data_IF_052066273498
#
_entry.id   IF_052066273498
#
_cell.length_a   1.000
_cell.length_b   1.000
_cell.length_c   1.000
_cell.angle_alpha   90.00
_cell.angle_beta   90.00
_cell.angle_gamma   90.00
#
_symmetry.space_group_name_H-M   'P 1'
#
loop_
_entity.id
_entity.type
_entity.pdbx_description
1 polymer ?
#
# COMPACT_ATOMS: atom_id res chain seq x y z
N UNK A 1 -17.02 -29.36 5.32
CA UNK A 1 -17.25 -28.50 5.37
C UNK A 1 -16.65 -26.94 5.77
N UNK A 2 -15.65 -26.86 4.93
CA UNK A 2 -14.98 -25.81 5.00
C UNK A 2 -14.94 -24.38 5.57
N UNK A 3 -16.27 -23.91 6.77
CA UNK A 3 -16.63 -22.83 6.99
C UNK A 3 -14.79 -22.04 7.48
N UNK A 4 -13.59 -21.68 6.96
CA UNK A 4 -12.80 -20.56 7.37
C UNK A 4 -13.71 -19.34 7.68
N UNK A 5 -14.21 -18.82 8.57
CA UNK A 5 -14.47 -17.79 8.72
C UNK A 5 -13.75 -16.78 8.05
N UNK A 6 -14.31 -15.66 6.81
CA UNK A 6 -14.07 -14.14 6.59
C UNK A 6 -13.70 -13.83 7.33
N UNK A 7 -12.74 -13.42 7.53
CA UNK A 7 -12.16 -12.42 8.69
C UNK A 7 -12.78 -11.42 8.43
N UNK A 8 -14.04 -10.75 9.25
CA UNK A 8 -14.51 -9.25 8.75
C UNK A 8 -13.81 -8.18 8.87
N UNK A 9 -13.68 -7.96 7.34
CA UNK A 9 -12.60 -6.60 6.88
C UNK A 9 -13.70 -5.96 7.59
N UNK A 10 -12.12 -4.49 8.64
CA UNK A 10 -12.67 -3.62 9.20
C UNK A 10 -12.83 -2.71 8.10
N UNK A 11 -13.84 -2.36 7.61
CA UNK A 11 -13.93 -1.23 6.06
C UNK A 11 -13.67 0.05 6.91
N UNK A 12 -13.30 0.70 8.48
CA UNK A 12 -13.42 1.59 8.76
C UNK A 12 -12.08 1.96 8.88
N UNK A 13 -11.70 0.41 9.67
CA UNK A 13 -9.79 0.64 9.64
C UNK A 13 -9.21 0.86 7.82
N UNK A 14 -9.74 0.13 7.26
CA UNK A 14 -9.65 0.31 5.98
C UNK A 14 -9.37 1.27 5.39
N UNK A 15 -10.21 1.86 5.59
CA UNK A 15 -10.82 3.48 5.07
C UNK A 15 -9.41 4.50 5.98
N UNK A 16 -9.35 4.10 7.00
CA UNK A 16 -8.45 5.27 7.62
C UNK A 16 -7.06 5.35 7.21
N UNK A 17 -6.39 3.71 6.61
CA UNK A 17 -5.44 3.74 5.87
C UNK A 17 -5.56 3.87 4.50
N UNK A 18 -6.36 4.09 4.26
CA UNK A 18 -6.34 5.11 2.65
C UNK A 18 -5.91 6.22 2.59
N UNK A 19 -7.01 6.87 3.72
CA UNK A 19 -7.24 8.47 3.82
C UNK A 19 -5.89 8.98 4.66
N UNK A 20 -5.07 7.94 5.32
CA UNK A 20 -4.06 8.13 6.02
C UNK A 20 -4.84 8.98 7.57
N UNK A 21 -6.08 9.62 7.69
CA UNK A 21 -6.56 10.07 8.95
C UNK A 21 -7.88 9.58 9.46
N UNK A 22 -8.99 9.27 10.34
CA UNK A 22 -9.94 9.39 10.79
C UNK A 22 -10.46 9.90 9.62
N UNK A 23 -11.78 9.34 9.48
CA UNK A 23 -12.93 9.92 8.71
C UNK A 23 -14.41 9.45 8.93
N UNK A 24 -14.81 10.59 9.51
CA UNK A 24 -16.88 10.16 9.57
C UNK A 24 -17.11 9.90 9.03
N UNK A 25 -18.27 8.75 8.87
CA UNK A 25 -19.04 7.56 8.17
C UNK A 25 -18.00 6.73 6.83
N UNK A 26 -16.85 6.15 7.73
CA UNK A 26 -15.95 5.65 6.83
C UNK A 26 -16.34 3.94 6.29
N UNK A 27 -18.22 3.56 6.79
CA UNK A 27 -18.64 2.64 6.62
C UNK A 27 -19.38 3.02 5.68
N UNK A 28 -20.02 4.26 4.84
CA UNK A 28 -20.28 4.58 4.06
C UNK A 28 -19.52 4.23 2.93
N UNK A 29 -18.36 3.73 2.24
CA UNK A 29 -17.33 3.25 1.41
C UNK A 29 -17.55 1.43 1.27
N UNK A 30 -18.21 1.57 -0.43
CA UNK A 30 -17.92 0.33 0.06
C UNK A 30 -16.81 -0.69 -0.67
N UNK A 31 -16.83 -1.56 -0.49
CA UNK A 31 -15.56 -2.65 -0.52
C UNK A 31 -15.08 -2.55 -1.95
N UNK A 32 -15.98 -2.35 -3.31
CA UNK A 32 -15.54 -2.11 -4.11
C UNK A 32 -14.58 -0.62 -4.41
N UNK A 33 -14.67 0.06 -3.69
CA UNK A 33 -14.14 1.80 -3.96
C UNK A 33 -13.05 1.22 -3.21
N UNK A 34 -13.16 0.73 -2.04
CA UNK A 34 -11.49 0.42 -0.79
C UNK A 34 -10.74 -0.28 -1.92
N UNK A 35 -10.97 -1.41 -2.63
CA UNK A 35 -10.13 -2.15 -3.04
C UNK A 35 -9.56 -1.14 -4.28
N UNK A 36 -10.28 -0.43 -4.92
CA UNK A 36 -10.13 0.38 -6.24
C UNK A 36 -9.18 1.38 -5.66
N UNK A 37 -8.98 1.55 -4.74
CA UNK A 37 -8.24 2.57 -4.13
C UNK A 37 -6.89 2.13 -3.51
N UNK A 38 -7.12 1.10 -2.81
CA UNK A 38 -5.90 0.04 -2.71
C UNK A 38 -5.39 -0.23 -3.22
N UNK A 39 -5.65 -0.38 -4.73
CA UNK A 39 -4.85 -0.39 -6.05
C UNK A 39 -4.38 -0.09 -6.64
N UNK A 40 -4.89 1.73 -6.42
CA UNK A 40 -4.30 2.53 -6.81
C UNK A 40 -2.56 3.13 -6.18
N UNK A 41 -3.25 2.96 -4.98
CA UNK A 41 -1.93 3.24 -3.48
C UNK A 41 -0.84 2.38 -4.13
N UNK A 42 -1.34 1.12 -4.09
CA UNK A 42 -0.32 -0.23 -3.86
C UNK A 42 0.87 -0.06 -5.81
N UNK A 43 -0.03 0.44 -6.64
CA UNK A 43 0.70 1.01 -8.09
C UNK A 43 1.32 2.24 -7.85
N UNK A 44 1.29 3.00 -6.91
CA UNK A 44 1.90 4.27 -7.23
C UNK A 44 2.89 3.92 -6.45
N UNK A 45 3.05 2.88 -5.30
CA UNK A 45 3.92 3.03 -4.19
C UNK A 45 4.82 1.73 -5.41
N UNK A 46 4.61 1.00 -6.11
CA UNK A 46 5.12 0.14 -6.79
C UNK A 46 6.14 0.64 -7.70
N UNK A 47 5.48 1.89 -8.55
CA UNK A 47 6.38 3.09 -9.20
C UNK A 47 7.05 3.32 -8.68
N UNK A 48 6.67 4.49 -7.74
CA UNK A 48 8.11 5.00 -6.66
C UNK A 48 9.40 4.00 -6.46
N UNK A 49 8.83 2.84 -6.20
CA UNK A 49 10.12 1.67 -5.34
C UNK A 49 10.80 1.73 -6.37
N UNK A 50 10.17 1.16 -7.61
CA UNK A 50 11.08 1.01 -9.02
C UNK A 50 11.97 1.73 -9.65
N UNK A 51 11.86 2.96 -9.62
CA UNK A 51 12.01 4.17 -10.44
C UNK A 51 13.02 4.37 -9.86
N UNK A 52 12.69 4.14 -8.21
CA UNK A 52 14.20 4.62 -7.35
C UNK A 52 15.46 3.53 -7.11
N UNK A 53 14.68 2.48 -7.34
CA UNK A 53 15.77 1.42 -7.54
C UNK A 53 16.95 1.35 -8.60
N UNK A 54 15.97 1.84 -9.74
CA UNK A 54 17.03 2.56 -10.97
C UNK A 54 17.41 3.53 -10.81
N UNK A 55 17.56 4.56 -9.92
CA UNK A 55 18.43 5.63 -9.90
C UNK A 55 19.63 4.90 -8.97
N UNK A 56 19.12 4.16 -8.25
CA UNK A 56 20.01 3.89 -6.82
C UNK A 56 21.13 3.10 -7.44
N UNK A 57 20.80 2.46 -8.71
CA UNK A 57 22.03 1.56 -9.40
C UNK A 57 22.53 2.23 -10.39
N UNK A 58 22.21 3.46 -10.76
CA UNK A 58 22.90 4.39 -11.87
C UNK A 58 23.43 5.75 -11.55
N UNK A 59 22.77 5.92 -10.21
CA UNK A 59 23.55 7.55 -9.48
C UNK A 59 25.29 7.12 -8.91
N UNK A 60 26.14 7.74 -9.31
CA UNK A 60 27.46 8.35 -8.69
C UNK A 60 27.67 8.74 -7.40
N UNK A 61 26.20 9.43 -7.07
CA UNK A 61 26.32 10.54 -5.51
C UNK A 61 25.76 9.87 -4.27
N UNK A 62 26.61 9.21 -3.23
CA UNK A 62 25.99 8.52 -2.15
C UNK A 62 24.83 9.46 -1.87
N UNK A 63 24.56 10.62 -1.77
CA UNK A 63 23.83 11.30 -0.70
C UNK A 63 22.17 10.68 -1.88
N UNK A 64 22.38 10.84 -3.43
CA UNK A 64 20.87 10.54 -3.82
C UNK A 64 20.86 9.10 -4.02
N UNK A 65 21.73 8.49 -3.83
CA UNK A 65 21.64 6.74 -3.23
C UNK A 65 21.05 6.35 -1.98
N UNK A 66 21.32 7.17 -0.95
CA UNK A 66 21.02 6.90 0.45
C UNK A 66 19.43 7.53 0.44
N UNK A 67 19.05 8.46 -0.27
CA UNK A 67 17.86 9.36 -0.13
C UNK A 67 16.96 8.56 -1.28
N UNK A 68 17.32 7.49 -1.53
CA UNK A 68 16.60 6.75 -2.77
C UNK A 68 16.47 5.55 -1.89
N UNK A 69 17.14 5.05 -1.34
CA UNK A 69 16.96 4.01 -0.36
C UNK A 69 15.90 3.78 0.72
N UNK A 70 15.99 4.86 1.41
CA UNK A 70 15.02 5.48 2.07
C UNK A 70 13.52 5.61 1.92
N UNK A 71 14.04 6.57 0.74
CA UNK A 71 12.60 6.68 0.08
C UNK A 71 11.47 4.86 -0.39
N UNK A 72 12.38 4.26 -0.75
CA UNK A 72 11.65 2.93 -1.18
C UNK A 72 11.62 2.25 0.11
N UNK A 73 12.26 2.31 1.26
CA UNK A 73 11.95 1.39 2.45
C UNK A 73 10.52 2.09 3.16
N UNK A 74 10.49 3.84 2.96
CA UNK A 74 9.06 4.53 3.68
C UNK A 74 8.02 3.80 2.67
N UNK A 75 8.31 3.81 1.17
CA UNK A 75 7.08 3.72 0.26
C UNK A 75 6.69 1.92 0.33
N UNK A 76 7.58 1.07 1.29
CA UNK A 76 6.88 -0.59 1.26
C UNK A 76 6.59 -0.68 2.72
N UNK A 77 7.04 0.32 3.72
CA UNK A 77 6.20 0.47 4.87
C UNK A 77 4.70 1.05 4.83
N UNK A 78 4.47 1.34 3.81
CA UNK A 78 3.43 2.44 3.74
C UNK A 78 2.65 0.90 2.92
N UNK A 79 3.00 0.34 2.09
CA UNK A 79 2.50 -0.83 1.17
C UNK A 79 2.05 -2.01 2.43
N UNK A 80 2.91 -2.01 3.28
CA UNK A 80 2.48 -3.41 4.54
C UNK A 80 1.55 -2.68 5.48
N UNK A 81 1.00 -1.80 5.07
CA UNK A 81 -0.39 -1.11 6.29
C UNK A 81 -1.24 -1.47 5.62
N UNK A 82 -1.31 -1.59 3.92
CA UNK A 82 -2.36 -1.91 3.34
C UNK A 82 -2.46 -3.71 3.09
N UNK A 83 -1.04 -4.48 3.13
CA UNK A 83 -1.52 -5.75 2.94
C UNK A 83 -2.62 -6.67 3.82
N UNK A 84 -2.73 -6.23 5.51
CA UNK A 84 -4.30 -6.91 5.60
C UNK A 84 -5.40 -6.61 4.88
N UNK A 85 -5.60 -5.84 4.23
CA UNK A 85 -6.99 -5.33 2.98
C UNK A 85 -6.47 -6.28 2.53
N UNK A 86 -5.50 -6.36 1.49
CA UNK A 86 -5.07 -6.72 0.29
C UNK A 86 -5.92 -8.52 -0.38
N UNK A 87 -6.68 -8.38 -1.72
CA UNK A 87 -6.92 -9.51 -1.96
C UNK A 87 -5.62 -10.33 -2.73
N UNK A 88 -5.75 -11.48 -3.24
CA UNK A 88 -4.71 -12.23 -3.46
C UNK A 88 -3.81 -11.46 -4.98
N UNK A 89 -4.21 -10.65 -5.62
CA UNK A 89 -3.83 -10.16 -6.83
C UNK A 89 -2.91 -8.71 -6.34
N UNK A 90 -3.47 -7.88 -4.95
CA UNK A 90 -2.74 -6.40 -4.58
C UNK A 90 -1.73 -7.44 -3.68
N UNK A 91 -1.75 -8.73 -2.91
CA UNK A 91 -0.77 -9.02 -1.98
C UNK A 91 0.56 -9.15 -3.32
N UNK A 92 0.48 -9.69 -4.10
CA UNK A 92 1.37 -10.32 -5.20
C UNK A 92 2.51 -9.16 -5.78
N UNK A 93 1.81 -7.81 -5.68
CA UNK A 93 2.39 -6.33 -5.47
C UNK A 93 3.37 -6.36 -4.19
N UNK A 94 3.38 -6.84 -3.03
CA UNK A 94 3.69 -6.12 -2.17
C UNK A 94 5.09 -7.40 -1.88
#
# INVERSE_FOLDING_TARGET
>A
MFGFGRKKIDKGKWAEVIYGKKIPNSEAQSVEQLTKYTTMMLEQHYRIINDSVQIVHNTKYEETRQGRLELCRSHYQEMMKLEPFCNAEQKAMI
#
